data_IF_114779823485
#
_entry.id   IF_114779823485
#
_cell.length_a   1.000
_cell.length_b   1.000
_cell.length_c   1.000
_cell.angle_alpha   90.00
_cell.angle_beta   90.00
_cell.angle_gamma   90.00
#
_symmetry.space_group_name_H-M   'P 1'
#
loop_
_entity.id
_entity.type
_entity.pdbx_description
1 polymer ?
#
# COMPACT_ATOMS: atom_id res chain seq x y z
N UNK A 1 -54.05 -11.45 38.63
CA UNK A 1 -53.33 -11.37 37.54
C UNK A 1 -52.34 -10.27 37.81
N UNK A 2 -51.46 -10.85 38.48
CA UNK A 2 -49.68 -9.79 38.52
C UNK A 2 -48.87 -10.02 37.56
N UNK A 3 -48.37 -8.84 36.37
CA UNK A 3 -47.92 -8.73 35.43
C UNK A 3 -46.24 -8.61 35.67
N UNK A 4 -45.21 -9.34 35.76
CA UNK A 4 -44.20 -9.29 35.80
C UNK A 4 -43.46 -7.96 35.19
N UNK A 5 -42.69 -7.55 36.70
CA UNK A 5 -41.58 -6.43 36.85
C UNK A 5 -40.29 -6.55 37.00
N UNK A 6 -40.08 -7.62 35.61
CA UNK A 6 -38.37 -8.54 35.57
C UNK A 6 -38.04 -7.77 34.75
N UNK A 7 -38.33 -6.80 34.05
CA UNK A 7 -37.59 -6.64 32.54
C UNK A 7 -36.48 -5.10 33.29
N UNK A 8 -36.31 -4.55 33.62
CA UNK A 8 -35.24 -3.51 33.84
C UNK A 8 -33.72 -3.86 34.47
N UNK A 9 -33.85 -5.40 35.39
CA UNK A 9 -32.63 -5.93 35.60
C UNK A 9 -31.62 -6.64 35.02
N UNK A 10 -32.52 -7.25 33.76
CA UNK A 10 -31.43 -8.41 32.92
C UNK A 10 -30.76 -6.98 31.98
N UNK A 11 -31.49 -6.02 31.89
CA UNK A 11 -30.65 -4.74 30.82
C UNK A 11 -29.37 -4.25 31.27
N UNK A 12 -29.34 -4.34 32.98
CA UNK A 12 -28.39 -3.59 34.28
C UNK A 12 -27.02 -4.68 33.55
N UNK A 13 -27.55 -5.97 33.63
CA UNK A 13 -26.15 -7.28 33.60
C UNK A 13 -25.57 -7.23 32.06
N UNK A 14 -26.09 -6.95 31.64
CA UNK A 14 -25.15 -6.54 29.88
C UNK A 14 -24.39 -5.28 29.95
N UNK A 15 -24.09 -4.45 30.76
CA UNK A 15 -22.67 -3.69 30.88
C UNK A 15 -21.99 -4.03 31.76
N UNK A 16 -20.54 -4.40 31.33
CA UNK A 16 -19.42 -5.03 32.28
C UNK A 16 -19.06 -4.28 32.56
N UNK A 17 -19.06 -3.04 33.08
CA UNK A 17 -18.90 -1.93 33.90
C UNK A 17 -18.61 -2.48 35.49
N UNK A 18 -17.14 -2.00 35.79
CA UNK A 18 -16.92 -2.43 36.99
C UNK A 18 -16.54 -0.82 38.03
N UNK A 19 -16.31 -1.50 39.35
CA UNK A 19 -16.37 -0.83 40.27
C UNK A 19 -14.91 -0.15 40.06
N UNK A 20 -14.00 -0.79 39.73
CA UNK A 20 -12.64 -0.11 38.85
C UNK A 20 -13.14 1.33 37.83
N UNK A 21 -13.89 0.70 37.27
CA UNK A 21 -13.70 1.95 36.09
C UNK A 21 -14.48 3.23 36.36
N UNK A 22 -14.96 2.77 37.80
CA UNK A 22 -15.47 4.55 38.62
C UNK A 22 -14.63 5.03 39.38
N UNK A 23 -13.67 4.10 40.11
CA UNK A 23 -12.47 5.02 40.08
C UNK A 23 -11.48 5.25 39.14
N UNK A 24 -11.55 5.02 38.04
CA UNK A 24 -10.55 5.57 37.22
C UNK A 24 -11.18 7.19 36.88
N UNK A 25 -12.29 6.94 36.61
CA UNK A 25 -13.01 8.37 36.24
C UNK A 25 -12.70 9.55 37.20
N UNK A 26 -12.81 8.80 38.51
CA UNK A 26 -12.97 9.71 39.82
C UNK A 26 -11.88 10.07 40.44
N UNK A 27 -10.26 9.30 39.58
CA UNK A 27 -9.40 9.66 40.12
C UNK A 27 -8.64 11.16 39.94
N UNK A 28 -9.77 11.88 38.84
CA UNK A 28 -9.53 13.50 39.25
C UNK A 28 -9.37 14.24 40.06
N UNK A 29 -8.74 15.99 40.41
CA UNK A 29 -9.66 16.48 41.41
C UNK A 29 -11.45 16.95 41.11
N UNK A 30 -11.52 16.35 40.37
CA UNK A 30 -12.98 17.05 39.61
C UNK A 30 -14.01 16.02 40.20
N UNK A 31 -15.00 16.35 41.32
CA UNK A 31 -16.09 15.53 41.80
C UNK A 31 -17.02 15.09 40.78
N UNK A 32 -17.64 14.31 40.49
CA UNK A 32 -18.86 14.00 39.09
C UNK A 32 -20.26 13.90 40.08
N UNK A 33 -21.15 14.16 39.45
CA UNK A 33 -22.43 13.41 39.98
C UNK A 33 -22.56 11.76 39.31
N UNK A 34 -24.03 11.83 39.73
CA UNK A 34 -24.22 10.16 39.61
C UNK A 34 -24.64 10.40 37.67
N UNK A 35 -25.82 11.45 37.31
CA UNK A 35 -25.49 11.17 36.06
C UNK A 35 -24.82 11.12 34.64
N UNK A 36 -23.45 12.13 35.30
CA UNK A 36 -22.39 12.46 34.80
C UNK A 36 -21.43 10.88 34.48
N UNK A 37 -21.50 10.30 35.32
CA UNK A 37 -20.74 8.65 35.29
C UNK A 37 -21.17 8.14 34.28
N UNK A 38 -22.88 7.78 34.88
CA UNK A 38 -23.92 7.41 34.07
C UNK A 38 -24.00 7.51 32.17
N UNK A 39 -23.45 8.82 32.10
CA UNK A 39 -23.47 9.41 30.65
C UNK A 39 -22.28 8.60 29.83
N UNK A 40 -20.58 9.16 30.58
CA UNK A 40 -19.54 8.83 30.08
C UNK A 40 -19.44 7.42 30.27
N UNK A 41 -19.76 6.54 31.09
CA UNK A 41 -19.67 4.96 31.19
C UNK A 41 -20.80 3.97 30.09
N UNK A 42 -22.10 4.74 29.68
CA UNK A 42 -22.77 4.21 28.42
C UNK A 42 -23.75 3.17 29.61
N UNK A 43 -23.92 3.54 31.27
CA UNK A 43 -24.63 2.80 31.80
C UNK A 43 -25.89 3.63 32.38
N UNK A 44 -26.70 2.95 32.49
CA UNK A 44 -27.81 3.81 33.51
C UNK A 44 -27.59 4.36 34.82
N UNK A 45 -28.42 5.29 34.87
CA UNK A 45 -27.94 5.94 36.08
C UNK A 45 -28.25 5.09 37.06
N UNK A 46 -29.38 4.13 37.73
CA UNK A 46 -29.76 3.21 38.85
C UNK A 46 -28.38 2.40 39.50
N UNK A 47 -27.48 2.45 38.24
CA UNK A 47 -26.75 0.72 38.48
C UNK A 47 -25.20 1.82 38.84
N UNK A 48 -25.23 2.90 38.68
CA UNK A 48 -24.19 3.85 38.93
C UNK A 48 -23.96 3.95 40.62
N UNK A 49 -25.51 4.35 40.63
CA UNK A 49 -25.94 4.40 41.99
C UNK A 49 -25.41 3.09 43.31
N UNK A 50 -25.93 2.07 42.60
CA UNK A 50 -25.62 1.00 43.09
C UNK A 50 -24.11 0.55 43.13
N UNK A 51 -23.42 0.92 42.59
CA UNK A 51 -21.99 0.60 42.45
C UNK A 51 -21.23 1.86 43.23
N UNK A 52 -21.52 3.04 42.98
CA UNK A 52 -21.26 3.58 44.27
C UNK A 52 -21.51 3.39 45.43
N UNK A 53 -22.66 3.11 46.09
CA UNK A 53 -23.14 2.41 47.23
C UNK A 53 -21.92 1.74 48.13
N UNK A 54 -21.90 0.55 46.58
CA UNK A 54 -20.67 -0.29 47.16
C UNK A 54 -19.09 -0.02 47.56
N UNK A 55 -19.16 1.16 46.61
CA UNK A 55 -17.59 1.86 46.83
C UNK A 55 -17.51 2.67 48.01
N UNK A 56 -18.82 3.55 48.17
CA UNK A 56 -19.14 4.10 49.62
C UNK A 56 -18.85 3.15 51.11
N UNK A 57 -19.47 1.98 50.95
CA UNK A 57 -19.28 1.39 51.62
C UNK A 57 -17.88 0.23 52.67
N UNK A 58 -17.15 0.52 50.85
CA UNK A 58 -15.91 -0.06 51.31
C UNK A 58 -14.96 1.09 51.62
N UNK A 59 -15.29 2.68 51.97
CA UNK A 59 -14.50 3.55 51.94
C UNK A 59 -13.58 3.99 51.34
N UNK A 60 -13.96 4.06 49.55
CA UNK A 60 -12.88 4.41 48.42
C UNK A 60 -14.10 5.39 47.88
N UNK A 61 -15.38 5.78 48.10
CA UNK A 61 -15.46 6.82 47.46
C UNK A 61 -15.94 7.84 48.54
N UNK A 62 -15.92 8.94 48.45
CA UNK A 62 -16.57 10.49 49.41
C UNK A 62 -17.24 11.26 48.56
N UNK A 63 -18.61 11.32 49.27
CA UNK A 63 -19.95 12.11 48.76
C UNK A 63 -20.17 13.52 49.63
N UNK A 64 -19.98 14.36 48.96
CA UNK A 64 -19.81 15.55 48.97
C UNK A 64 -21.01 16.20 48.56
N UNK A 65 -22.01 17.30 49.89
CA UNK A 65 -23.01 18.47 49.18
C UNK A 65 -22.69 19.50 48.97
N UNK A 66 -22.24 20.43 47.53
CA UNK A 66 -21.88 21.18 47.31
C UNK A 66 -23.22 22.52 47.65
N UNK A 67 -23.27 22.87 48.05
CA UNK A 67 -24.30 24.36 48.10
C UNK A 67 -23.47 25.28 47.26
N UNK A 68 -24.38 25.12 45.83
CA UNK A 68 -24.14 26.27 45.20
C UNK A 68 -24.69 27.61 45.67
N UNK A 69 -23.99 28.85 46.10
CA UNK A 69 -24.62 30.35 46.16
C UNK A 69 -25.68 31.03 45.68
N UNK A 70 -25.92 30.38 44.32
CA UNK A 70 -26.97 30.58 43.13
C UNK A 70 -28.21 29.72 42.83
N UNK A 71 -28.23 28.59 43.69
CA UNK A 71 -29.47 27.59 43.09
C UNK A 71 -30.04 26.92 44.69
N UNK A 72 -31.43 27.08 44.66
CA UNK A 72 -32.19 25.93 46.18
C UNK A 72 -31.70 24.74 46.50
N UNK A 73 -31.04 24.16 45.22
CA UNK A 73 -30.74 23.00 45.47
C UNK A 73 -29.48 22.32 45.67
N UNK A 74 -29.23 21.86 46.86
CA UNK A 74 -27.47 21.07 46.95
C UNK A 74 -27.25 20.01 45.85
N UNK A 75 -26.15 20.10 45.24
CA UNK A 75 -25.59 18.77 44.45
C UNK A 75 -24.97 18.42 45.11
N UNK A 76 -25.28 16.51 44.83
CA UNK A 76 -24.39 15.35 45.22
C UNK A 76 -23.23 15.31 44.56
N UNK A 77 -21.50 15.41 44.34
CA UNK A 77 -20.55 14.95 44.10
C UNK A 77 -19.76 14.26 44.77
N UNK A 78 -19.39 12.91 43.83
CA UNK A 78 -18.31 11.82 43.98
C UNK A 78 -17.24 12.06 43.95
N UNK A 79 -16.10 11.98 44.75
CA UNK A 79 -14.51 11.72 45.24
C UNK A 79 -14.17 10.81 44.80
N UNK A 80 -12.77 10.54 44.99
CA UNK A 80 -12.26 9.18 44.58
C UNK A 80 -11.45 9.46 46.36
N UNK A 81 -11.70 8.67 47.36
CA UNK A 81 -11.00 8.86 48.71
C UNK A 81 -9.60 9.23 48.38
N UNK A 82 -8.81 9.50 49.61
CA UNK A 82 -7.16 9.22 49.68
C UNK A 82 -6.94 7.81 49.82
N UNK A 83 -7.77 6.63 50.42
CA UNK A 83 -7.67 5.78 50.45
C UNK A 83 -7.46 4.35 49.26
N UNK A 84 -8.63 5.11 48.32
CA UNK A 84 -8.73 4.61 46.86
C UNK A 84 -7.39 5.28 46.56
N UNK A 85 -7.34 6.54 46.33
CA UNK A 85 -5.89 7.34 45.76
C UNK A 85 -4.32 6.27 46.30
N UNK A 86 -4.23 6.08 47.73
CA UNK A 86 -3.28 5.12 48.30
C UNK A 86 -3.61 3.90 47.53
N UNK A 87 -4.11 3.14 47.55
CA UNK A 87 -4.49 1.89 47.12
C UNK A 87 -4.93 1.67 45.78
N UNK A 88 -4.48 2.79 44.63
CA UNK A 88 -4.36 2.70 43.28
C UNK A 88 -3.41 1.62 42.91
N UNK A 89 -2.31 2.25 42.95
CA UNK A 89 -1.54 0.61 42.64
C UNK A 89 -1.80 -1.28 42.68
N UNK A 90 -2.58 -0.91 44.05
CA UNK A 90 -3.12 -2.41 44.52
C UNK A 90 -4.09 -2.52 43.59
N UNK A 91 -5.63 -1.59 43.49
CA UNK A 91 -6.60 -2.25 43.06
C UNK A 91 -6.33 -1.69 41.59
N UNK A 92 -5.61 -1.05 41.28
CA UNK A 92 -5.58 -0.79 39.66
C UNK A 92 -3.87 -0.92 39.53
N UNK A 93 -3.55 -2.38 39.21
CA UNK A 93 -2.08 -3.38 38.38
C UNK A 93 -2.37 -2.30 37.04
N UNK A 94 -0.92 -1.89 36.32
CA UNK A 94 -0.86 -1.37 35.25
C UNK A 94 -1.54 -2.37 34.50
N UNK A 95 -1.98 -2.45 33.22
CA UNK A 95 -2.67 -3.40 32.37
C UNK A 95 -1.29 -3.87 32.02
N UNK A 96 -1.44 -5.62 31.94
CA UNK A 96 0.11 -6.20 31.37
C UNK A 96 0.56 -5.90 29.63
N UNK A 97 0.14 -4.42 29.12
CA UNK A 97 -0.24 -4.37 27.93
C UNK A 97 1.49 -4.19 27.45
N UNK A 98 2.20 -3.85 28.27
CA UNK A 98 3.81 -4.01 27.82
C UNK A 98 4.26 -4.53 27.29
N UNK A 99 4.13 -6.22 28.24
CA UNK A 99 5.41 -7.13 27.87
C UNK A 99 4.36 -7.77 26.77
N UNK A 100 3.13 -7.95 26.61
CA UNK A 100 2.07 -8.70 25.38
C UNK A 100 2.22 -7.60 24.00
N UNK A 101 2.12 -6.36 23.94
CA UNK A 101 2.28 -5.65 23.25
C UNK A 101 3.77 -5.66 22.29
N UNK A 102 4.92 -5.65 23.46
CA UNK A 102 6.61 -5.93 22.80
C UNK A 102 6.59 -7.52 22.14
N UNK A 103 5.85 -8.76 23.16
CA UNK A 103 6.20 -9.74 22.52
C UNK A 103 4.81 -10.14 20.96
N UNK A 104 4.11 -9.25 20.94
CA UNK A 104 3.18 -9.46 19.31
C UNK A 104 3.77 -8.36 18.29
N UNK A 105 4.44 -7.73 18.52
CA UNK A 105 5.10 -6.92 17.84
C UNK A 105 6.67 -7.32 17.50
N UNK A 106 7.45 -8.14 18.87
CA UNK A 106 8.57 -8.90 18.08
C UNK A 106 7.97 -10.36 17.21
N UNK A 107 6.78 -10.77 17.32
CA UNK A 107 6.15 -11.78 16.87
C UNK A 107 6.08 -11.52 15.32
N UNK A 108 5.45 -10.41 15.37
CA UNK A 108 4.88 -9.68 13.50
C UNK A 108 6.30 -9.50 13.26
N UNK A 109 7.24 -8.51 13.57
CA UNK A 109 8.61 -8.54 13.07
C UNK A 109 9.25 -10.14 12.71
N UNK A 110 9.18 -10.85 13.86
CA UNK A 110 9.73 -12.34 13.17
C UNK A 110 9.13 -12.95 11.89
N UNK A 111 7.66 -12.76 11.47
CA UNK A 111 6.60 -13.53 10.92
C UNK A 111 7.29 -12.30 9.67
N UNK A 112 7.21 -11.61 9.77
CA UNK A 112 7.70 -10.65 8.53
C UNK A 112 8.78 -11.05 8.01
N UNK A 113 10.23 -11.17 8.64
CA UNK A 113 11.38 -11.68 8.47
C UNK A 113 11.59 -12.55 7.66
N UNK A 114 10.83 -14.20 7.97
CA UNK A 114 10.46 -15.35 7.92
C UNK A 114 9.73 -15.36 6.83
N UNK A 115 8.95 -14.39 6.06
CA UNK A 115 8.17 -14.29 4.76
C UNK A 115 9.05 -13.54 3.79
N UNK A 116 9.73 -12.51 4.00
CA UNK A 116 11.22 -11.96 3.61
C UNK A 116 12.70 -13.02 2.88
N UNK A 117 12.44 -13.83 3.83
CA UNK A 117 13.75 -14.85 3.81
C UNK A 117 13.01 -15.48 2.75
N UNK A 118 11.99 -16.26 2.68
CA UNK A 118 11.20 -17.31 1.72
C UNK A 118 11.62 -16.66 0.34
N UNK A 119 11.11 -15.19 0.81
CA UNK A 119 10.90 -14.68 -0.66
C UNK A 119 12.14 -14.51 -1.06
N UNK A 120 13.64 -14.28 -0.95
CA UNK A 120 14.72 -14.29 -1.40
C UNK A 120 14.91 -15.54 -1.68
N UNK A 121 14.80 -16.48 -1.06
CA UNK A 121 14.90 -18.02 -1.47
C UNK A 121 14.09 -18.33 -2.61
N UNK A 122 12.94 -17.85 -2.67
CA UNK A 122 12.38 -18.37 -4.18
C UNK A 122 13.22 -17.37 -5.35
N UNK A 123 13.11 -16.07 -4.80
CA UNK A 123 14.16 -15.34 -5.98
C UNK A 123 15.68 -16.36 -6.44
N UNK A 124 16.36 -17.02 -5.52
CA UNK A 124 17.60 -17.40 -5.61
C UNK A 124 17.32 -18.67 -6.37
N UNK A 125 16.23 -19.24 -6.06
CA UNK A 125 15.97 -20.45 -7.03
C UNK A 125 15.79 -20.48 -8.31
N UNK A 126 14.95 -18.97 -8.50
CA UNK A 126 14.42 -18.82 -9.92
C UNK A 126 15.50 -18.44 -11.00
N UNK A 127 16.83 -17.57 -10.44
CA UNK A 127 17.56 -17.33 -10.69
C UNK A 127 18.43 -18.22 -11.25
N UNK A 128 19.10 -19.04 -10.66
CA UNK A 128 19.39 -20.69 -11.17
C UNK A 128 19.15 -21.38 -11.82
N UNK A 129 17.57 -21.50 -11.79
CA UNK A 129 16.91 -22.45 -12.65
C UNK A 129 16.58 -21.44 -14.00
N UNK A 130 16.46 -19.96 -14.16
CA UNK A 130 16.56 -19.42 -15.35
C UNK A 130 18.21 -19.46 -15.89
N UNK A 131 19.13 -19.48 -15.36
CA UNK A 131 20.44 -19.86 -15.97
C UNK A 131 20.86 -21.04 -16.71
N UNK A 132 19.59 -21.97 -15.91
CA UNK A 132 20.30 -23.72 -16.82
C UNK A 132 19.03 -23.42 -17.47
N UNK A 133 18.16 -22.71 -18.12
CA UNK A 133 17.35 -22.90 -19.43
C UNK A 133 18.39 -22.00 -20.76
N UNK A 134 19.46 -21.29 -19.86
CA UNK A 134 20.31 -20.53 -20.90
C UNK A 134 21.06 -21.13 -22.01
N UNK A 135 21.39 -21.65 -22.91
CA UNK A 135 22.10 -22.01 -23.83
C UNK A 135 23.20 -21.36 -24.22
N UNK A 136 24.36 -21.73 -23.63
CA UNK A 136 26.03 -20.89 -24.88
C UNK A 136 26.00 -20.51 -25.47
N UNK A 137 26.53 -19.15 -25.79
CA UNK A 137 26.29 -19.53 -27.29
C UNK A 137 24.82 -19.18 -28.16
N UNK A 138 24.03 -19.04 -27.49
CA UNK A 138 22.65 -18.80 -27.95
C UNK A 138 22.41 -17.72 -27.48
N UNK A 139 21.59 -16.63 -28.40
CA UNK A 139 21.04 -15.57 -28.34
C UNK A 139 19.68 -15.50 -27.49
N UNK A 140 19.18 -15.41 -26.61
CA UNK A 140 17.94 -15.64 -25.87
C UNK A 140 17.24 -13.95 -25.79
N UNK A 141 15.79 -13.85 -26.07
CA UNK A 141 15.10 -12.89 -26.07
C UNK A 141 14.39 -13.10 -24.57
N UNK A 142 13.97 -12.24 -23.50
CA UNK A 142 13.26 -12.23 -22.19
C UNK A 142 11.80 -12.88 -22.65
N UNK A 143 11.37 -12.09 -24.35
CA UNK A 143 10.07 -13.06 -24.01
C UNK A 143 10.42 -14.69 -24.40
N UNK A 144 11.19 -14.85 -25.22
CA UNK A 144 11.10 -16.44 -25.04
C UNK A 144 11.11 -17.05 -24.03
N UNK A 145 12.11 -16.94 -23.11
CA UNK A 145 12.61 -16.99 -21.40
C UNK A 145 11.39 -17.03 -20.67
N UNK A 146 10.46 -16.10 -20.80
CA UNK A 146 9.00 -16.11 -20.11
C UNK A 146 8.17 -17.02 -20.73
N UNK A 147 8.26 -17.65 -21.74
CA UNK A 147 7.23 -18.65 -22.27
C UNK A 147 7.56 -20.50 -21.97
N UNK A 148 9.29 -20.34 -21.80
CA UNK A 148 9.51 -21.35 -21.24
C UNK A 148 9.50 -22.11 -20.20
N UNK A 149 9.87 -20.63 -19.09
CA UNK A 149 9.23 -20.67 -18.06
C UNK A 149 7.70 -20.62 -17.00
N UNK A 150 7.44 -20.03 -17.93
CA UNK A 150 5.77 -19.65 -17.61
C UNK A 150 5.58 -18.64 -16.87
N UNK A 151 6.60 -18.01 -16.56
CA UNK A 151 6.99 -16.96 -16.05
C UNK A 151 6.17 -15.53 -16.69
N UNK A 152 5.85 -14.37 -15.74
CA UNK A 152 6.08 -13.07 -16.34
C UNK A 152 7.08 -12.17 -17.40
N UNK A 153 6.81 -12.08 -18.38
CA UNK A 153 8.43 -10.97 -18.78
C UNK A 153 8.61 -10.04 -17.75
N UNK A 154 7.52 -9.21 -17.17
CA UNK A 154 8.81 -8.40 -16.38
C UNK A 154 9.37 -9.12 -15.26
N UNK A 155 9.24 -10.08 -14.43
CA UNK A 155 9.74 -10.89 -13.44
C UNK A 155 11.24 -11.76 -14.30
N UNK A 156 11.07 -11.75 -15.61
CA UNK A 156 12.21 -12.07 -16.21
C UNK A 156 13.55 -11.30 -16.21
N UNK A 157 12.93 -9.93 -16.51
CA UNK A 157 13.33 -8.66 -16.44
C UNK A 157 14.57 -8.04 -15.49
N UNK A 158 13.68 -8.64 -14.48
CA UNK A 158 14.28 -8.43 -13.53
C UNK A 158 15.47 -8.90 -13.09
N UNK A 159 14.83 -10.26 -13.10
CA UNK A 159 15.92 -11.64 -12.75
C UNK A 159 17.28 -11.20 -13.74
N UNK A 160 16.73 -11.27 -14.73
CA UNK A 160 17.93 -10.49 -16.28
C UNK A 160 18.84 -9.64 -15.39
N UNK A 161 18.26 -8.64 -15.07
CA UNK A 161 19.00 -7.67 -14.38
C UNK A 161 20.10 -7.85 -13.50
N UNK A 162 19.99 -8.61 -12.45
CA UNK A 162 20.07 -9.11 -11.01
C UNK A 162 21.55 -10.06 -12.12
N UNK A 163 21.35 -11.03 -13.15
CA UNK A 163 22.37 -11.60 -13.48
C UNK A 163 23.69 -10.96 -14.14
N UNK A 164 22.56 -9.99 -14.56
CA UNK A 164 23.74 -8.67 -15.22
C UNK A 164 24.87 -8.27 -13.89
N UNK A 165 24.17 -7.99 -13.14
CA UNK A 165 24.91 -7.16 -11.99
C UNK A 165 25.93 -8.21 -11.57
N UNK A 166 25.21 -9.72 -11.58
CA UNK A 166 26.15 -10.73 -11.10
C UNK A 166 27.35 -11.01 -12.22
N UNK A 167 27.07 -10.82 -13.01
CA UNK A 167 28.09 -11.26 -14.03
C UNK A 167 27.99 -12.26 -15.07
N UNK A 168 27.01 -13.09 -14.67
CA UNK A 168 26.78 -14.51 -15.05
C UNK A 168 26.05 -14.22 -16.73
N UNK A 169 25.09 -12.98 -17.10
CA UNK A 169 24.67 -12.83 -18.42
C UNK A 169 25.03 -11.33 -18.55
N UNK A 170 25.38 -11.31 -19.87
CA UNK A 170 25.90 -10.56 -21.42
C UNK A 170 24.10 -9.93 -21.78
N UNK A 171 24.16 -8.81 -21.45
CA UNK A 171 22.54 -7.75 -22.50
C UNK A 171 23.27 -7.07 -23.83
N UNK A 172 23.11 -7.44 -24.85
CA UNK A 172 23.29 -6.87 -26.10
C UNK A 172 22.09 -6.23 -26.78
N UNK A 173 22.24 -5.08 -27.29
CA UNK A 173 21.47 -4.44 -28.17
C UNK A 173 21.52 -4.75 -29.69
N UNK A 174 20.13 -5.67 -29.71
CA UNK A 174 19.99 -5.96 -31.64
C UNK A 174 18.73 -5.34 -31.97
N UNK A 175 19.23 -4.36 -33.29
CA UNK A 175 18.64 -3.55 -33.86
C UNK A 175 17.73 -4.38 -35.39
N UNK A 176 16.34 -4.37 -34.64
CA UNK A 176 15.28 -5.04 -35.79
C UNK A 176 15.30 -4.74 -36.74
N UNK A 177 15.04 -5.39 -38.11
CA UNK A 177 14.17 -4.62 -38.79
C UNK A 177 12.77 -3.97 -38.94
N UNK A 178 13.11 -2.69 -39.02
CA UNK A 178 11.99 -1.95 -38.63
C UNK A 178 12.51 -0.82 -37.47
N UNK A 179 14.07 -0.83 -37.07
CA UNK A 179 14.72 0.31 -36.50
C UNK A 179 14.37 -0.18 -35.04
N UNK A 180 13.38 -0.56 -35.08
CA UNK A 180 13.47 -0.93 -32.96
C UNK A 180 14.76 -1.77 -32.41
N UNK A 181 15.24 -1.08 -31.28
CA UNK A 181 16.14 -1.86 -30.57
C UNK A 181 15.68 -3.22 -29.71
N UNK A 182 15.91 -4.21 -29.39
CA UNK A 182 15.73 -5.26 -28.48
C UNK A 182 17.20 -5.82 -28.00
N UNK A 183 16.67 -5.77 -26.51
CA UNK A 183 17.94 -6.60 -25.86
C UNK A 183 17.78 -7.81 -25.79
N UNK A 184 18.72 -8.47 -26.61
CA UNK A 184 19.32 -10.26 -26.54
C UNK A 184 19.97 -10.56 -25.43
N UNK A 185 20.38 -11.40 -24.77
CA UNK A 185 20.64 -11.75 -23.20
C UNK A 185 21.84 -12.77 -23.89
N UNK A 186 23.12 -13.26 -23.46
CA UNK A 186 23.78 -14.43 -23.32
C UNK A 186 24.52 -14.73 -22.22
N UNK A 187 24.86 -16.25 -22.06
CA UNK A 187 25.44 -16.39 -21.03
C UNK A 187 26.71 -16.24 -21.00
N UNK A 188 27.45 -15.23 -19.75
CA UNK A 188 28.77 -14.78 -19.74
C UNK A 188 29.71 -15.47 -20.58
N UNK A 189 30.64 -14.63 -21.17
CA UNK A 189 31.82 -15.13 -22.35
C UNK A 189 31.39 -16.19 -23.13
N UNK A 190 30.39 -16.41 -23.38
CA UNK A 190 29.88 -17.49 -24.25
C UNK A 190 29.17 -16.26 -25.70
N UNK A 191 29.68 -15.11 -26.08
CA UNK A 191 28.82 -14.49 -26.63
C UNK A 191 29.74 -14.61 -28.16
N UNK A 192 29.15 -15.36 -28.88
CA UNK A 192 29.71 -15.08 -30.02
C UNK A 192 30.71 -13.93 -30.74
N UNK A 193 31.80 -14.03 -31.04
CA UNK A 193 33.07 -12.50 -31.04
C UNK A 193 32.32 -12.74 -32.53
N UNK A 194 31.10 -11.19 -32.62
CA UNK A 194 30.61 -10.60 -33.94
C UNK A 194 32.33 -9.83 -34.50
N UNK A 195 32.95 -10.57 -34.94
CA UNK A 195 34.23 -10.37 -35.64
C UNK A 195 33.76 -8.99 -36.47
N UNK A 196 34.56 -8.08 -36.17
CA UNK A 196 34.34 -6.71 -36.31
C UNK A 196 33.40 -6.16 -37.38
N UNK A 197 32.19 -5.52 -36.56
CA UNK A 197 31.33 -5.01 -37.85
C UNK A 197 32.00 -4.74 -38.84
N UNK A 198 32.06 -5.12 -40.22
CA UNK A 198 31.97 -4.98 -41.40
C UNK A 198 32.06 -3.12 -41.54
N UNK A 199 33.28 -2.31 -41.44
CA UNK A 199 32.79 -1.04 -41.83
C UNK A 199 31.70 -1.04 -42.51
N UNK A 200 30.34 -0.02 -42.25
CA UNK A 200 29.45 -0.02 -43.12
C UNK A 200 30.11 0.57 -44.42
N UNK A 201 29.67 -0.43 -45.91
CA UNK A 201 30.14 0.09 -46.65
C UNK A 201 29.43 1.22 -47.20
N UNK A 202 30.68 1.89 -47.39
CA UNK A 202 29.94 3.50 -47.76
C UNK A 202 29.80 3.12 -49.36
N UNK A 203 28.20 3.31 -49.69
CA UNK A 203 27.53 2.68 -51.07
C UNK A 203 28.73 4.35 -51.68
N UNK A 204 29.15 3.67 -52.96
CA UNK A 204 29.88 5.00 -53.04
C UNK A 204 28.61 6.17 -53.86
N UNK A 205 29.09 7.35 -53.28
CA UNK A 205 28.78 8.41 -54.65
C UNK A 205 27.46 8.39 -54.58
N UNK A 206 26.33 9.00 -53.97
CA UNK A 206 25.48 9.87 -54.39
C UNK A 206 24.37 10.05 -52.81
N UNK A 207 24.81 11.53 -52.45
CA UNK A 207 23.75 11.86 -51.39
C UNK A 207 22.39 11.91 -51.61
N UNK A 208 21.63 11.52 -50.39
CA UNK A 208 20.24 11.58 -50.66
C UNK A 208 20.05 13.03 -50.72
N UNK A 209 19.40 13.30 -51.88
CA UNK A 209 18.33 14.26 -51.81
C UNK A 209 17.52 14.59 -51.20
N UNK A 210 17.78 15.23 -50.53
CA UNK A 210 17.04 16.49 -49.23
C UNK A 210 15.47 15.58 -49.81
N UNK A 211 14.36 15.66 -48.77
CA UNK A 211 12.88 15.66 -49.20
C UNK A 211 12.67 17.25 -49.04
N UNK A 212 13.60 18.06 -48.51
CA UNK A 212 13.66 19.63 -48.72
C UNK A 212 14.16 20.47 -49.68
N UNK A 213 14.61 19.96 -51.08
CA UNK A 213 14.81 20.28 -52.25
C UNK A 213 13.90 20.22 -52.60
N UNK A 214 13.36 21.48 -52.91
CA UNK A 214 12.05 21.55 -53.20
C UNK A 214 12.66 21.84 -55.24
N UNK A 215 12.23 20.82 -56.18
CA UNK A 215 12.57 20.78 -57.28
C UNK A 215 12.15 22.00 -57.85
N UNK A 216 12.90 22.98 -58.50
CA UNK A 216 12.91 24.37 -58.86
C UNK A 216 11.40 24.25 -60.06
N UNK A 217 10.39 24.52 -59.38
CA UNK A 217 9.25 24.53 -60.45
C UNK A 217 9.30 25.48 -61.58
N UNK A 218 10.04 24.31 -62.90
CA UNK A 218 9.99 25.41 -63.99
C UNK A 218 8.57 25.59 -64.40
N UNK A 219 8.32 27.37 -64.77
CA UNK A 219 7.27 27.49 -65.35
C UNK A 219 7.18 26.40 -66.65
N UNK A 220 7.52 25.63 -67.52
CA UNK A 220 7.30 25.11 -68.42
C UNK A 220 6.08 23.78 -67.84
N UNK A 221 6.67 23.30 -66.38
CA UNK A 221 6.23 22.39 -65.65
C UNK A 221 5.01 22.99 -65.01
N UNK A 222 4.21 24.33 -65.09
CA UNK A 222 3.23 24.84 -64.73
C UNK A 222 2.30 25.12 -65.89
N UNK A 223 3.00 25.50 -67.18
CA UNK A 223 2.16 25.64 -68.20
C UNK A 223 1.55 24.26 -68.56
N UNK A 224 2.52 22.86 -68.87
CA UNK A 224 1.84 21.83 -68.70
C UNK A 224 1.04 21.35 -67.88
N UNK A 225 0.59 21.47 -66.45
CA UNK A 225 -0.22 21.22 -65.18
C UNK A 225 -1.71 21.67 -66.09
N UNK A 226 -1.57 23.79 -66.41
CA UNK A 226 -2.55 24.24 -66.81
C UNK A 226 -3.26 23.36 -67.75
N UNK A 227 -2.63 23.30 -68.74
CA UNK A 227 -2.70 22.30 -70.45
C UNK A 227 -3.58 21.44 -69.99
N UNK A 228 -3.39 20.29 -69.45
CA UNK A 228 -3.62 18.98 -68.48
C UNK A 228 -5.05 19.70 -68.08
N UNK A 229 -5.33 20.52 -67.08
CA UNK A 229 -6.40 20.53 -66.64
C UNK A 229 -7.15 21.00 -67.77
N UNK A 230 -7.04 21.87 -68.78
CA UNK A 230 -7.82 22.32 -69.55
C UNK A 230 -8.46 21.20 -70.42
N UNK A 231 -7.71 20.79 -70.82
CA UNK A 231 -8.30 19.08 -71.87
C UNK A 231 -9.12 18.11 -71.22
N UNK A 232 -8.97 18.26 -69.27
CA UNK A 232 -9.61 17.38 -68.50
C UNK A 232 -10.90 17.98 -68.20
N UNK A 233 -11.33 19.30 -68.62
CA UNK A 233 -12.73 20.19 -68.74
C UNK A 233 -13.18 19.75 -69.57
N UNK A 234 -12.50 20.41 -70.96
CA UNK A 234 -13.08 20.26 -71.74
C UNK A 234 -13.43 19.09 -71.78
N UNK A 235 -13.11 17.36 -72.05
CA UNK A 235 -13.35 16.13 -71.68
C UNK A 235 -14.60 16.40 -70.91
N UNK A 236 -14.25 16.58 -69.68
CA UNK A 236 -15.83 16.52 -68.68
C UNK A 236 -17.05 17.24 -69.54
N UNK A 237 -16.81 18.28 -70.10
CA UNK A 237 -18.08 19.26 -70.95
C UNK A 237 -18.38 18.23 -72.17
N UNK A 238 -17.82 17.99 -72.97
CA UNK A 238 -18.02 16.68 -73.80
C UNK A 238 -18.76 15.68 -73.20
N UNK A 239 -18.81 14.58 -72.11
CA UNK A 239 -19.51 13.65 -71.76
C UNK A 239 -20.92 14.39 -70.62
N UNK A 240 -21.18 15.41 -70.67
CA UNK A 240 -22.40 16.04 -70.16
C UNK A 240 -23.33 16.48 -71.70
#
# INVERSE_FOLDING_TARGET
>A
MTANTSAPLDALAATRVSGRDLLVMLDGEHGYEAHQLASRLGVPTPRVKILLGRLIAESLVVVRRDKLDSARHARIRYYASDKARSRRAELMPPPPAEHDAKQASAHAEQVRQRRRARADETYRRDLVALLACMTPGVPHSAAALARTRKSSGPRVVALMQQLIADRKVEAVTRICKGGASRYVYYVAGSRPEESAAKPRRQADGTPPRSIFERPEFDAEYGRALGTLRELSLAQRCRRS
#
